data_IF_477774970766
#
_entry.id   IF_477774970766
#
_cell.length_a   1.000
_cell.length_b   1.000
_cell.length_c   1.000
_cell.angle_alpha   90.00
_cell.angle_beta   90.00
_cell.angle_gamma   90.00
#
_symmetry.space_group_name_H-M   'P 1'
#
loop_
_entity.id
_entity.type
_entity.pdbx_description
1 polymer ?
#
# COMPACT_ATOMS: atom_id res chain seq x y z
N UNK A 1 24.18 42.81 -42.56
CA UNK A 1 24.79 41.50 -43.57
C UNK A 1 25.92 40.60 -43.11
N UNK A 2 27.13 41.18 -43.25
CA UNK A 2 28.58 40.18 -42.76
C UNK A 2 28.13 39.02 -41.85
N UNK A 3 27.56 39.86 -40.68
CA UNK A 3 27.65 39.06 -39.25
C UNK A 3 26.10 37.98 -39.45
N UNK A 4 25.52 38.23 -40.26
CA UNK A 4 25.12 37.35 -41.08
C UNK A 4 25.17 35.92 -41.69
N UNK A 5 25.95 36.26 -42.87
CA UNK A 5 27.06 35.68 -43.35
C UNK A 5 28.11 34.90 -43.09
N UNK A 6 28.59 35.65 -42.04
CA UNK A 6 29.48 34.81 -40.81
C UNK A 6 28.90 33.51 -40.10
N UNK A 7 28.05 33.73 -39.54
CA UNK A 7 27.19 32.93 -39.10
C UNK A 7 26.53 32.02 -39.46
N UNK A 8 26.14 31.72 -40.92
CA UNK A 8 26.03 30.84 -41.67
C UNK A 8 27.00 30.25 -42.05
N UNK A 9 27.82 30.68 -42.79
CA UNK A 9 29.23 30.30 -42.68
C UNK A 9 29.79 29.57 -41.89
N UNK A 10 29.88 29.70 -40.57
CA UNK A 10 30.46 28.48 -39.65
C UNK A 10 29.54 27.67 -39.58
N UNK A 11 28.11 27.68 -39.61
CA UNK A 11 27.19 26.45 -39.34
C UNK A 11 27.17 25.57 -40.32
N UNK A 12 26.81 25.92 -41.73
CA UNK A 12 27.80 25.09 -42.89
C UNK A 12 28.85 24.57 -43.00
N UNK A 13 29.78 25.09 -42.56
CA UNK A 13 31.00 24.47 -42.76
C UNK A 13 31.09 23.60 -41.42
N UNK A 14 30.97 23.93 -39.85
CA UNK A 14 30.48 23.19 -39.02
C UNK A 14 30.09 21.90 -39.23
N UNK A 15 29.13 21.85 -39.80
CA UNK A 15 27.75 20.51 -40.23
C UNK A 15 28.78 19.60 -41.27
N UNK A 16 29.38 20.18 -42.12
CA UNK A 16 30.08 19.57 -43.51
C UNK A 16 31.06 19.01 -42.97
N UNK A 17 32.13 19.50 -41.32
CA UNK A 17 32.74 18.94 -41.02
C UNK A 17 32.75 17.75 -39.96
N UNK A 18 31.37 17.95 -39.26
CA UNK A 18 31.38 16.49 -38.61
C UNK A 18 30.07 15.42 -39.34
N UNK A 19 29.68 15.60 -40.57
CA UNK A 19 29.05 14.89 -41.63
C UNK A 19 30.66 14.12 -41.89
N UNK A 20 31.65 14.88 -42.44
CA UNK A 20 32.48 13.79 -43.07
C UNK A 20 33.34 13.47 -41.89
N UNK A 21 33.16 14.00 -40.24
CA UNK A 21 34.08 12.94 -39.55
C UNK A 21 33.36 11.70 -39.07
N UNK A 22 32.01 12.27 -38.99
CA UNK A 22 30.63 10.85 -38.83
C UNK A 22 31.55 9.83 -40.15
N UNK A 23 31.16 10.16 -41.70
CA UNK A 23 31.70 9.26 -42.42
C UNK A 23 32.45 8.53 -42.43
N UNK A 24 33.34 9.29 -42.14
CA UNK A 24 35.28 8.36 -42.34
C UNK A 24 34.88 7.40 -40.56
N UNK A 25 34.45 7.63 -39.95
CA UNK A 25 34.00 7.10 -38.69
C UNK A 25 33.43 5.95 -39.01
N UNK A 26 32.35 5.46 -40.16
CA UNK A 26 31.51 4.92 -40.38
C UNK A 26 32.09 3.85 -41.27
N UNK A 27 33.17 4.89 -42.28
CA UNK A 27 34.05 3.41 -43.17
C UNK A 27 34.72 2.97 -42.47
N UNK A 28 35.67 3.43 -41.33
CA UNK A 28 36.31 2.61 -40.41
C UNK A 28 35.88 1.81 -39.81
N UNK A 29 34.56 1.28 -39.29
CA UNK A 29 34.00 -0.07 -38.79
C UNK A 29 33.30 -0.40 -39.59
N UNK A 30 32.90 -0.11 -41.21
CA UNK A 30 32.39 -1.01 -42.22
C UNK A 30 33.59 -1.57 -42.87
N UNK A 31 34.81 -0.85 -42.45
CA UNK A 31 36.08 -1.33 -43.46
C UNK A 31 36.41 -2.67 -42.71
N UNK A 32 36.14 -2.97 -41.33
CA UNK A 32 36.72 -3.56 -39.76
C UNK A 32 38.02 -3.16 -39.31
N UNK A 33 38.53 -1.35 -39.49
CA UNK A 33 39.65 -1.09 -38.93
C UNK A 33 39.42 -0.75 -37.74
N UNK A 34 37.87 -0.16 -37.47
CA UNK A 34 37.99 -0.44 -36.33
C UNK A 34 36.66 -1.77 -35.88
N UNK A 35 36.91 -2.68 -34.91
CA UNK A 35 36.17 -3.93 -34.48
C UNK A 35 34.77 -3.10 -33.93
N UNK A 36 33.83 -3.91 -34.01
CA UNK A 36 32.20 -3.59 -33.72
C UNK A 36 32.39 -3.98 -32.50
N UNK A 37 32.82 -4.83 -31.82
CA UNK A 37 33.19 -5.53 -30.13
C UNK A 37 33.42 -4.63 -29.09
N UNK A 38 34.35 -3.99 -29.85
CA UNK A 38 35.54 -3.41 -28.86
C UNK A 38 35.09 -1.84 -29.12
N UNK A 39 34.00 -1.09 -29.85
CA UNK A 39 33.44 -0.22 -30.09
C UNK A 39 31.84 -0.01 -29.02
N UNK A 40 31.47 -0.91 -29.31
CA UNK A 40 29.89 -1.93 -28.09
C UNK A 40 30.34 -1.91 -27.32
N UNK A 41 32.01 -2.48 -26.57
CA UNK A 41 32.42 -2.80 -25.41
C UNK A 41 32.48 -1.32 -24.66
N UNK A 42 33.09 -0.04 -24.99
CA UNK A 42 33.37 1.12 -25.36
C UNK A 42 32.31 1.55 -25.13
N UNK A 43 31.81 2.01 -25.53
CA UNK A 43 30.15 2.85 -25.59
C UNK A 43 29.41 1.58 -24.15
N UNK A 44 29.19 0.82 -23.64
CA UNK A 44 28.58 0.14 -23.03
C UNK A 44 29.55 0.64 -21.23
N UNK A 45 30.89 0.84 -21.48
CA UNK A 45 31.52 1.27 -20.33
C UNK A 45 31.75 2.55 -19.88
N UNK A 46 31.49 3.04 -21.40
CA UNK A 46 30.84 5.23 -21.00
C UNK A 46 29.47 5.19 -20.54
N UNK A 47 28.39 4.50 -21.18
CA UNK A 47 27.58 4.31 -20.39
C UNK A 47 27.22 3.75 -18.95
N UNK A 48 27.64 2.93 -18.74
CA UNK A 48 28.05 2.11 -17.46
C UNK A 48 28.66 3.14 -16.34
N UNK A 49 29.61 3.72 -16.46
CA UNK A 49 30.24 5.11 -15.79
C UNK A 49 29.83 6.02 -15.70
N UNK A 50 28.62 7.03 -16.69
CA UNK A 50 28.19 7.91 -16.53
C UNK A 50 26.99 8.04 -16.21
N UNK A 51 26.33 6.93 -16.34
CA UNK A 51 24.65 6.62 -16.24
C UNK A 51 24.19 6.02 -14.91
N UNK A 52 25.15 5.07 -14.41
CA UNK A 52 24.52 4.15 -13.56
C UNK A 52 25.11 4.77 -12.02
N UNK A 53 25.38 6.00 -12.38
CA UNK A 53 26.38 6.89 -11.12
C UNK A 53 25.74 7.82 -10.66
N UNK A 54 24.49 8.06 -11.88
CA UNK A 54 23.82 9.11 -11.66
C UNK A 54 21.67 8.17 -11.74
N UNK A 55 21.98 7.11 -12.26
CA UNK A 55 20.63 6.36 -12.18
C UNK A 55 20.43 6.25 -10.80
N UNK A 56 19.35 5.79 -9.89
CA UNK A 56 18.47 5.47 -9.22
C UNK A 56 18.81 4.24 -9.59
N UNK A 57 19.15 3.23 -8.59
CA UNK A 57 18.84 1.77 -8.61
C UNK A 57 17.37 1.56 -8.76
N UNK A 58 17.28 0.60 -9.91
CA UNK A 58 15.74 -0.22 -9.79
C UNK A 58 15.50 -0.77 -8.42
N UNK A 59 14.14 0.25 -7.80
CA UNK A 59 13.81 -0.12 -6.97
C UNK A 59 13.33 -1.14 -6.39
N UNK A 60 13.59 -2.06 -5.13
CA UNK A 60 13.52 -3.96 -5.07
C UNK A 60 12.09 -3.79 -5.56
N UNK A 61 11.68 -4.95 -6.00
CA UNK A 61 10.69 -5.13 -7.14
C UNK A 61 10.33 -6.37 -5.15
N UNK A 62 8.92 -5.85 -4.29
CA UNK A 62 8.53 -6.07 -3.26
C UNK A 62 7.87 -7.42 -3.41
N UNK A 63 7.27 -7.57 -4.55
CA UNK A 63 6.52 -8.84 -4.78
C UNK A 63 7.70 -9.96 -4.98
N UNK A 64 8.77 -9.92 -5.36
CA UNK A 64 10.06 -10.73 -5.11
C UNK A 64 10.43 -11.13 -3.88
N UNK A 65 10.74 -10.12 -3.19
CA UNK A 65 11.23 -10.26 -2.12
C UNK A 65 9.95 -10.93 -1.14
N UNK A 66 8.98 -10.75 -0.78
CA UNK A 66 7.67 -11.31 -0.29
C UNK A 66 8.20 -12.48 0.34
N UNK A 67 8.40 -13.48 -1.10
CA UNK A 67 8.21 -15.43 -0.95
C UNK A 67 9.26 -15.50 -0.19
N UNK A 68 10.20 -14.57 -0.51
CA UNK A 68 11.34 -15.27 0.59
C UNK A 68 11.15 -14.90 1.80
N UNK A 69 11.24 -13.71 2.08
CA UNK A 69 10.72 -13.18 3.58
C UNK A 69 10.06 -14.07 4.26
N UNK A 70 8.67 -14.47 3.41
CA UNK A 70 7.72 -15.28 3.87
C UNK A 70 8.31 -16.64 4.47
N UNK A 71 9.10 -17.64 3.30
CA UNK A 71 9.61 -18.74 3.28
C UNK A 71 10.57 -19.14 4.65
N UNK A 72 11.41 -17.62 4.92
CA UNK A 72 12.12 -17.59 5.99
C UNK A 72 12.04 -17.37 7.31
N UNK A 73 10.73 -16.62 7.18
CA UNK A 73 9.93 -16.25 8.70
C UNK A 73 9.34 -17.88 9.44
N UNK A 74 8.18 -18.38 7.83
CA UNK A 74 8.04 -20.35 8.25
C UNK A 74 8.75 -20.89 8.62
N UNK A 75 10.32 -20.74 8.24
CA UNK A 75 11.60 -21.87 8.48
C UNK A 75 12.40 -21.15 9.42
N UNK A 76 11.85 -19.86 10.05
CA UNK A 76 12.61 -19.38 11.20
C UNK A 76 12.14 -19.78 12.26
N UNK A 77 13.47 -20.44 13.72
CA UNK A 77 13.15 -20.85 15.02
C UNK A 77 11.98 -20.20 15.68
N UNK A 78 11.29 -18.87 15.14
CA UNK A 78 10.53 -18.18 15.58
C UNK A 78 9.14 -18.60 15.28
N UNK A 79 8.72 -18.89 14.32
CA UNK A 79 7.86 -19.77 13.47
C UNK A 79 6.53 -20.64 14.48
N UNK A 80 7.43 -21.11 15.42
CA UNK A 80 6.36 -22.24 16.41
C UNK A 80 5.72 -21.22 17.54
N UNK A 81 6.73 -20.06 18.34
CA UNK A 81 6.25 -19.02 19.08
C UNK A 81 5.38 -17.99 18.25
N UNK A 82 5.13 -17.63 17.19
CA UNK A 82 4.58 -16.55 16.28
C UNK A 82 2.67 -17.85 16.11
N UNK A 83 3.14 -18.98 15.74
CA UNK A 83 1.99 -19.63 15.34
C UNK A 83 1.60 -20.04 16.88
N UNK A 84 2.19 -20.11 18.26
CA UNK A 84 1.21 -20.44 19.16
C UNK A 84 0.77 -19.24 19.78
N UNK A 85 1.25 -18.40 19.53
CA UNK A 85 0.90 -16.46 20.13
C UNK A 85 -0.49 -16.55 18.66
N UNK A 86 -0.33 -16.58 17.75
CA UNK A 86 -1.43 -16.33 16.84
C UNK A 86 -2.65 -17.24 17.53
N UNK A 87 -2.50 -18.77 17.83
CA UNK A 87 -3.93 -19.64 18.35
C UNK A 87 -3.81 -19.08 19.29
N UNK A 88 -3.19 -18.55 20.67
CA UNK A 88 -3.67 -18.09 21.81
C UNK A 88 -4.92 -16.65 22.03
N UNK A 89 -4.43 -15.58 20.70
CA UNK A 89 -5.31 -14.90 20.54
C UNK A 89 -6.39 -14.90 19.44
N UNK A 90 -6.09 -15.78 18.58
CA UNK A 90 -7.69 -16.09 18.22
C UNK A 90 -8.49 -16.47 19.21
N UNK A 91 -8.03 -18.07 19.98
CA UNK A 91 -8.93 -18.42 21.09
C UNK A 91 -9.27 -17.14 22.04
N UNK A 92 -8.68 -16.56 22.53
CA UNK A 92 -9.04 -15.60 23.70
C UNK A 92 -10.13 -14.19 23.38
N UNK A 93 -9.93 -13.67 21.73
CA UNK A 93 -10.16 -12.85 21.15
C UNK A 93 -12.00 -13.46 20.40
N UNK A 94 -12.37 -14.69 20.24
CA UNK A 94 -12.89 -15.67 19.74
C UNK A 94 -13.66 -15.88 21.12
N UNK A 95 -13.31 -16.33 22.71
CA UNK A 95 -13.90 -16.05 23.69
C UNK A 95 -14.85 -14.95 23.70
N UNK A 96 -14.17 -13.81 24.16
CA UNK A 96 -14.69 -12.28 23.92
C UNK A 96 -16.13 -12.06 23.35
N UNK A 97 -15.39 -12.32 21.56
CA UNK A 97 -16.73 -11.88 20.84
C UNK A 97 -17.61 -13.01 21.12
N UNK A 98 -17.86 -14.19 21.56
CA UNK A 98 -18.25 -15.14 22.01
C UNK A 98 -19.51 -14.24 22.77
N UNK A 99 -18.85 -13.80 24.25
CA UNK A 99 -19.06 -12.78 25.06
C UNK A 99 -19.86 -12.11 24.84
N UNK A 100 -19.10 -11.11 23.97
CA UNK A 100 -19.69 -9.87 23.76
C UNK A 100 -21.53 -10.51 22.37
N UNK A 101 -21.31 -11.10 22.07
CA UNK A 101 -22.33 -11.47 21.28
C UNK A 101 -23.85 -12.11 22.20
N UNK A 102 -23.40 -12.78 22.98
CA UNK A 102 -24.20 -13.29 24.12
C UNK A 102 -25.01 -12.07 24.99
N UNK A 103 -24.21 -11.02 25.25
CA UNK A 103 -24.64 -9.98 25.79
C UNK A 103 -25.11 -8.85 25.16
N UNK A 104 -24.84 -8.90 24.01
CA UNK A 104 -25.80 -7.85 22.77
C UNK A 104 -27.34 -8.81 23.04
N UNK A 105 -27.10 -10.02 22.32
CA UNK A 105 -28.71 -10.99 22.64
C UNK A 105 -29.41 -10.60 23.88
N UNK A 106 -28.83 -10.47 24.98
CA UNK A 106 -29.68 -10.57 26.21
C UNK A 106 -30.26 -8.79 25.85
N UNK A 107 -29.13 -8.08 25.84
CA UNK A 107 -29.64 -6.58 26.06
C UNK A 107 -30.50 -6.09 25.07
N UNK A 108 -30.76 -6.51 23.70
CA UNK A 108 -32.34 -6.39 22.77
C UNK A 108 -33.17 -7.46 22.99
N UNK A 109 -33.15 -8.60 23.82
CA UNK A 109 -34.61 -9.20 24.28
C UNK A 109 -34.72 -8.00 24.97
N UNK A 110 -34.20 -7.87 26.36
CA UNK A 110 -34.64 -7.01 27.40
C UNK A 110 -35.50 -5.66 26.53
N UNK A 111 -34.84 -5.12 25.86
CA UNK A 111 -35.25 -3.82 24.87
C UNK A 111 -36.71 -4.16 24.55
N UNK A 112 -36.97 -5.55 23.57
CA UNK A 112 -37.69 -5.71 23.24
C UNK A 112 -38.98 -6.20 23.75
N UNK A 113 -38.71 -6.87 25.24
CA UNK A 113 -39.90 -6.83 25.72
C UNK A 113 -40.33 -5.44 26.73
N UNK A 114 -39.49 -4.27 26.60
CA UNK A 114 -39.90 -3.31 27.50
C UNK A 114 -40.53 -2.76 26.93
N UNK A 115 -39.94 -2.59 25.47
CA UNK A 115 -41.11 -2.00 24.00
C UNK A 115 -41.89 -2.18 24.09
N UNK A 116 -42.44 -3.52 23.89
CA UNK A 116 -43.56 -4.38 23.90
C UNK A 116 -44.30 -3.95 24.95
N UNK A 117 -43.76 -3.81 26.24
CA UNK A 117 -44.66 -3.31 27.33
C UNK A 117 -45.16 -1.80 27.55
N UNK A 118 -44.18 -1.38 26.79
CA UNK A 118 -44.96 0.44 26.48
C UNK A 118 -45.94 0.73 25.53
N UNK A 119 -45.61 -0.20 24.77
CA UNK A 119 -46.28 -0.33 23.28
C UNK A 119 -47.97 -0.85 23.56
N UNK A 120 -47.94 -1.26 24.75
CA UNK A 120 -49.44 -2.20 25.18
C UNK A 120 -49.94 -0.92 26.09
N UNK A 121 -49.40 -0.29 26.98
CA UNK A 121 -49.91 0.91 27.83
C UNK A 121 -50.13 1.84 26.76
N UNK A 122 -49.80 2.43 25.66
CA UNK A 122 -49.92 3.59 25.06
C UNK A 122 -51.39 3.82 24.94
N UNK A 123 -51.96 5.33 25.02
CA UNK A 123 -52.60 5.62 24.96
C UNK A 123 -53.70 4.77 26.25
N UNK A 124 -53.44 4.33 27.03
CA UNK A 124 -53.94 3.61 28.58
C UNK A 124 -53.17 4.63 29.48
N UNK A 125 -52.07 4.71 29.93
CA UNK A 125 -51.14 4.97 30.77
C UNK A 125 -50.04 5.66 30.48
N UNK A 126 -49.41 5.68 29.19
CA UNK A 126 -48.42 5.97 29.12
C UNK A 126 -49.20 6.89 27.41
N UNK A 127 -47.92 7.77 27.00
CA UNK A 127 -47.81 8.61 25.88
C UNK A 127 -47.10 8.66 24.92
N UNK A 128 -46.92 9.11 23.78
CA UNK A 128 -46.00 8.58 23.02
C UNK A 128 -44.95 9.31 23.14
N UNK A 129 -44.50 10.39 24.16
CA UNK A 129 -43.49 10.95 24.53
C UNK A 129 -42.81 9.61 25.33
N UNK A 130 -43.56 9.45 26.21
CA UNK A 130 -42.55 7.91 27.08
C UNK A 130 -42.34 6.55 26.44
N UNK A 131 -43.07 6.54 24.71
CA UNK A 131 -42.12 5.82 24.09
C UNK A 131 -40.86 5.85 23.73
N UNK A 132 -40.87 7.77 22.98
CA UNK A 132 -39.77 7.93 22.62
C UNK A 132 -38.67 8.17 23.79
N UNK A 133 -38.85 8.04 25.19
CA UNK A 133 -37.94 7.99 26.07
C UNK A 133 -37.15 7.10 26.10
N UNK A 134 -37.90 6.20 26.47
CA UNK A 134 -37.44 4.83 26.13
C UNK A 134 -36.78 4.36 24.39
N UNK A 135 -37.18 4.33 23.51
CA UNK A 135 -36.42 4.54 22.39
C UNK A 135 -35.14 5.34 22.69
N UNK A 136 -35.08 6.32 22.95
CA UNK A 136 -34.05 7.24 23.17
C UNK A 136 -32.61 6.63 24.12
N UNK A 137 -33.10 5.78 25.34
CA UNK A 137 -32.22 5.16 26.32
C UNK A 137 -31.92 4.08 25.26
N UNK A 138 -32.77 3.07 24.68
CA UNK A 138 -32.43 1.98 24.26
C UNK A 138 -31.18 1.66 23.09
N UNK A 139 -31.09 3.21 22.50
CA UNK A 139 -30.11 3.72 21.17
C UNK A 139 -28.89 4.41 22.21
N UNK A 140 -28.85 4.96 23.37
CA UNK A 140 -27.94 5.38 24.22
C UNK A 140 -27.12 4.25 24.64
N UNK A 141 -27.59 3.03 25.21
CA UNK A 141 -27.38 2.12 25.55
C UNK A 141 -26.64 1.40 24.41
N UNK A 142 -27.03 1.05 23.54
CA UNK A 142 -26.34 0.40 22.45
C UNK A 142 -24.86 0.73 22.40
N UNK A 143 -25.11 2.36 21.93
CA UNK A 143 -23.66 2.68 21.54
C UNK A 143 -22.75 2.52 22.66
N UNK A 144 -22.92 2.89 24.08
CA UNK A 144 -22.01 2.31 25.13
C UNK A 144 -21.41 1.22 25.36
N UNK A 145 -22.50 0.38 24.96
CA UNK A 145 -22.18 -1.04 24.72
C UNK A 145 -21.13 -1.41 23.92
N UNK A 146 -21.28 -1.01 22.17
CA UNK A 146 -20.27 -1.02 21.51
C UNK A 146 -18.63 -0.27 22.18
N UNK A 147 -18.94 0.72 21.95
CA UNK A 147 -17.95 1.60 23.05
C UNK A 147 -16.91 0.82 23.77
N UNK A 148 -17.91 0.48 24.72
CA UNK A 148 -17.02 -0.15 25.72
C UNK A 148 -16.39 -1.30 25.79
N UNK A 149 -16.40 -2.19 24.50
CA UNK A 149 -16.56 -3.40 24.06
C UNK A 149 -15.14 -3.09 23.01
N UNK A 150 -15.05 -2.06 22.69
CA UNK A 150 -13.91 -1.71 21.63
C UNK A 150 -12.42 -1.35 22.78
N UNK A 151 -12.95 -0.80 23.62
CA UNK A 151 -11.79 -0.12 24.31
C UNK A 151 -11.31 -1.68 25.42
N UNK A 152 -12.12 -2.10 25.47
CA UNK A 152 -11.79 -3.85 26.39
C UNK A 152 -10.53 -4.55 25.26
N UNK A 153 -10.99 -4.60 24.25
CA UNK A 153 -10.01 -5.13 23.06
C UNK A 153 -8.46 -4.77 23.09
N UNK A 154 -8.54 -3.02 23.26
CA UNK A 154 -7.17 -2.53 22.95
C UNK A 154 -6.80 -2.31 24.04
N UNK A 155 -6.47 -2.98 25.49
CA UNK A 155 -6.13 -3.07 26.76
C UNK A 155 -6.13 -4.15 26.81
N UNK A 156 -6.00 -5.46 26.18
CA UNK A 156 -5.64 -6.87 26.71
C UNK A 156 -4.75 -7.18 25.42
#
# INVERSE_FOLDING_TARGET
DLKKSLKQFVEEETIKDFDRDAEQALEAVSSGQVDAGTLANTWMRAYTETTLEHARPEEPNWDEDFADIYHDLIHSPASETLLNLEHNYFVSISELLGERDVELKKLRERQGLEMNKVMQELGKSLSDQDVNSVAAQHFESQQVTHHGICQHMYTA
#
